data_IF_249911312820
#
_entry.id   IF_249911312820
#
_cell.length_a   1.000
_cell.length_b   1.000
_cell.length_c   1.000
_cell.angle_alpha   90.00
_cell.angle_beta   90.00
_cell.angle_gamma   90.00
#
_symmetry.space_group_name_H-M   'P 1'
#
loop_
_entity.id
_entity.type
_entity.pdbx_description
1 polymer ?
#
# COMPACT_ATOMS: atom_id res chain seq x y z
N UNK A 1 -25.12 -45.95 7.03
CA UNK A 1 -23.69 -45.25 8.04
C UNK A 1 -23.97 -45.94 9.18
N UNK A 2 -22.54 -46.75 9.21
CA UNK A 2 -22.21 -47.89 10.31
C UNK A 2 -21.99 -46.66 11.39
N UNK A 3 -22.45 -47.23 12.87
CA UNK A 3 -21.79 -46.24 13.72
C UNK A 3 -19.78 -45.89 13.49
N UNK A 4 -19.49 -46.87 12.94
CA UNK A 4 -18.07 -46.39 12.86
C UNK A 4 -18.11 -45.10 11.80
N UNK A 5 -18.50 -45.32 10.50
CA UNK A 5 -18.54 -44.15 9.99
C UNK A 5 -19.07 -42.81 10.48
N UNK A 6 -20.55 -42.97 11.44
CA UNK A 6 -20.46 -41.95 12.09
C UNK A 6 -19.42 -41.11 12.64
N UNK A 7 -18.76 -41.77 13.80
CA UNK A 7 -17.48 -41.61 14.24
C UNK A 7 -16.41 -41.19 13.63
N UNK A 8 -16.48 -41.41 12.08
CA UNK A 8 -15.20 -40.65 11.95
C UNK A 8 -15.35 -39.74 11.25
N UNK A 9 -16.64 -39.04 10.71
CA UNK A 9 -17.22 -38.12 9.87
C UNK A 9 -17.28 -37.15 11.10
N UNK A 10 -17.74 -37.24 12.35
CA UNK A 10 -17.65 -36.74 13.70
C UNK A 10 -16.26 -35.87 13.94
N UNK A 11 -15.08 -36.98 13.89
CA UNK A 11 -13.51 -36.70 14.05
C UNK A 11 -12.84 -35.90 12.85
N UNK A 12 -13.43 -35.84 11.46
CA UNK A 12 -13.53 -35.38 10.49
C UNK A 12 -13.90 -33.78 10.74
N UNK A 13 -15.22 -33.70 10.83
CA UNK A 13 -15.63 -32.33 11.15
C UNK A 13 -15.11 -31.18 12.21
N UNK A 14 -14.66 -32.01 13.42
CA UNK A 14 -13.69 -31.10 14.57
C UNK A 14 -12.38 -31.12 13.62
N UNK A 15 -11.66 -31.98 13.38
CA UNK A 15 -10.40 -31.72 12.57
C UNK A 15 -10.40 -30.19 11.78
N UNK A 16 -11.74 -30.92 11.25
CA UNK A 16 -11.64 -29.15 9.88
C UNK A 16 -11.87 -27.76 10.58
N UNK A 17 -12.98 -28.19 11.95
CA UNK A 17 -12.79 -27.42 12.81
C UNK A 17 -11.60 -26.31 13.21
N UNK A 18 -11.25 -27.08 13.35
CA UNK A 18 -9.87 -26.75 14.43
C UNK A 18 -8.97 -26.58 13.23
N UNK A 19 -8.36 -26.87 12.03
CA UNK A 19 -7.95 -26.36 11.06
C UNK A 19 -8.03 -24.73 10.59
N UNK A 20 -9.56 -24.64 10.74
CA UNK A 20 -10.19 -23.60 10.20
C UNK A 20 -9.93 -22.71 11.35
N UNK A 21 -9.72 -23.03 12.72
CA UNK A 21 -9.54 -21.62 13.39
C UNK A 21 -8.05 -21.43 13.93
N UNK A 22 -7.43 -22.54 13.27
CA UNK A 22 -5.77 -21.91 13.23
C UNK A 22 -5.43 -21.01 12.12
N UNK A 23 -5.94 -21.45 10.96
CA UNK A 23 -5.93 -20.82 9.77
C UNK A 23 -6.18 -18.94 10.39
N UNK A 24 -7.32 -19.18 10.70
CA UNK A 24 -8.08 -17.44 10.97
C UNK A 24 -6.99 -16.99 12.11
N UNK A 25 -6.67 -17.72 13.25
CA UNK A 25 -5.51 -17.20 13.88
C UNK A 25 -4.54 -16.59 13.47
N UNK A 26 -3.84 -18.02 12.40
CA UNK A 26 -2.37 -17.37 11.77
C UNK A 26 -2.48 -16.01 10.66
N UNK A 27 -3.61 -16.00 10.34
CA UNK A 27 -3.93 -14.63 8.96
C UNK A 27 -3.91 -13.52 10.23
N UNK A 28 -4.72 -13.63 11.60
CA UNK A 28 -4.61 -12.49 12.45
C UNK A 28 -3.32 -11.99 13.44
N UNK A 29 -2.16 -12.70 13.50
CA UNK A 29 -1.33 -12.47 13.68
C UNK A 29 -0.45 -12.37 12.37
N UNK A 30 -0.46 -12.73 11.42
CA UNK A 30 0.39 -11.83 10.36
C UNK A 30 0.05 -10.33 9.86
N UNK A 31 -1.28 -10.04 10.13
CA UNK A 31 -2.27 -9.12 10.20
C UNK A 31 -1.89 -7.68 10.94
N UNK A 32 -1.49 -8.02 12.37
CA UNK A 32 -0.78 -7.57 13.18
C UNK A 32 0.68 -7.21 13.33
N UNK A 33 1.39 -8.11 12.55
CA UNK A 33 2.49 -8.28 12.53
C UNK A 33 2.85 -7.07 11.74
N UNK A 34 1.99 -7.27 10.43
CA UNK A 34 1.98 -5.74 9.14
C UNK A 34 1.78 -4.61 10.10
N UNK A 35 0.93 -4.93 10.88
CA UNK A 35 0.18 -3.44 11.43
C UNK A 35 1.72 -3.00 12.37
N UNK A 36 1.96 -3.64 13.04
CA UNK A 36 3.26 -3.31 13.77
C UNK A 36 4.61 -2.60 13.11
N UNK A 37 4.43 -3.14 12.09
CA UNK A 37 5.92 -2.66 11.13
C UNK A 37 5.49 -1.53 10.61
N UNK A 38 3.83 -0.78 9.88
CA UNK A 38 3.39 0.15 9.32
C UNK A 38 3.00 0.97 10.23
N UNK A 39 3.12 0.66 11.77
CA UNK A 39 2.97 1.77 12.68
C UNK A 39 4.35 1.89 12.86
N UNK A 40 5.82 1.29 13.19
CA UNK A 40 6.78 1.50 13.47
C UNK A 40 7.00 2.60 12.29
N UNK A 41 7.23 2.58 11.17
CA UNK A 41 7.36 3.36 9.87
C UNK A 41 6.28 4.77 9.98
N UNK A 42 5.46 4.71 10.74
CA UNK A 42 4.46 5.78 10.52
C UNK A 42 5.07 6.67 11.44
N UNK A 43 5.64 6.05 12.33
CA UNK A 43 6.30 6.81 13.97
C UNK A 43 7.26 7.40 13.33
N UNK A 44 8.29 6.57 12.56
CA UNK A 44 9.55 8.10 11.77
C UNK A 44 9.24 8.60 11.16
N UNK A 45 8.24 8.84 10.46
CA UNK A 45 7.95 9.93 9.58
C UNK A 45 6.75 9.92 9.30
N UNK A 46 5.68 11.07 9.75
CA UNK A 46 4.47 10.85 9.27
C UNK A 46 3.86 10.71 7.74
N UNK A 47 4.86 11.76 6.90
CA UNK A 47 4.66 11.61 5.55
C UNK A 47 4.70 10.74 4.88
N UNK A 48 6.16 9.96 5.52
CA UNK A 48 6.35 8.28 5.04
C UNK A 48 5.49 7.53 5.44
N UNK A 49 4.37 8.08 6.49
CA UNK A 49 3.43 6.85 7.18
C UNK A 49 2.23 6.79 6.09
N UNK A 50 2.23 8.15 6.23
CA UNK A 50 0.77 8.58 4.67
C UNK A 50 1.12 7.64 3.47
N UNK A 51 2.21 8.50 2.64
CA UNK A 51 2.84 8.03 1.64
C UNK A 51 2.52 6.11 1.21
N UNK A 52 3.10 5.34 2.32
CA UNK A 52 3.10 4.15 1.78
C UNK A 52 1.52 3.45 1.99
N UNK A 53 0.68 4.19 2.88
CA UNK A 53 -0.63 3.83 2.93
C UNK A 53 -1.43 3.98 1.48
N UNK A 54 -1.40 5.23 0.98
CA UNK A 54 -1.44 5.51 -0.58
C UNK A 54 -1.19 4.85 -1.28
N UNK A 55 -0.07 4.66 -1.80
CA UNK A 55 0.43 3.60 -2.76
C UNK A 55 0.59 2.06 -2.72
N UNK A 56 0.27 1.99 -1.26
CA UNK A 56 -0.18 0.85 -0.93
C UNK A 56 -1.79 0.02 -1.27
N UNK A 57 -2.91 1.00 -1.33
CA UNK A 57 -4.18 1.27 -1.71
C UNK A 57 -4.46 1.16 -2.96
N UNK A 58 -3.49 1.85 -3.22
CA UNK A 58 -3.27 2.69 -5.14
C UNK A 58 -2.94 1.23 -5.81
N UNK A 59 -2.02 0.76 -5.68
CA UNK A 59 -1.30 -0.81 -6.08
C UNK A 59 -2.03 -1.45 -5.75
N UNK A 60 -2.73 -2.08 -4.70
CA UNK A 60 -3.72 -2.78 -4.73
C UNK A 60 -5.37 -2.81 -5.53
N UNK A 61 -5.48 -1.71 -5.39
CA UNK A 61 -6.61 -1.10 -6.12
C UNK A 61 -6.67 -1.33 -7.97
N UNK A 62 -5.20 -0.73 -8.37
CA UNK A 62 -5.27 -1.08 -9.53
C UNK A 62 -4.90 -2.60 -10.10
N UNK A 63 -4.28 -3.59 -9.16
CA UNK A 63 -4.13 -4.87 -9.32
C UNK A 63 -5.13 -5.33 -9.40
N UNK A 64 -6.88 -5.31 -8.91
CA UNK A 64 -7.92 -5.35 -8.93
C UNK A 64 -8.41 -5.57 -10.34
N UNK A 65 -8.08 -3.54 -10.73
CA UNK A 65 -8.51 -3.32 -11.79
C UNK A 65 -7.72 -4.56 -13.19
N UNK A 66 -6.75 -4.55 -13.00
CA UNK A 66 -6.51 -5.81 -13.99
C UNK A 66 -6.42 -7.29 -14.06
N UNK A 67 -7.51 -7.46 -12.66
CA UNK A 67 -8.18 -8.78 -12.61
C UNK A 67 -7.30 -9.89 -11.78
N UNK A 68 -5.66 -9.33 -11.43
CA UNK A 68 -5.00 -10.02 -10.93
C UNK A 68 -5.74 -11.37 -9.94
N UNK A 69 -5.48 -12.11 -9.37
CA UNK A 69 -5.39 -13.12 -8.60
C UNK A 69 -5.71 -12.87 -7.19
N UNK A 70 -6.63 -13.00 -5.77
CA UNK A 70 -6.55 -12.33 -4.62
C UNK A 70 -4.60 -12.86 -3.87
N UNK A 71 -3.82 -13.90 -4.31
CA UNK A 71 -2.80 -14.23 -3.64
C UNK A 71 -1.93 -12.99 -3.86
N UNK A 72 -2.06 -12.84 -5.46
CA UNK A 72 -0.94 -11.58 -6.60
C UNK A 72 -1.17 -10.58 -5.85
N UNK A 73 -2.78 -10.01 -5.88
CA UNK A 73 -2.97 -8.85 -5.31
C UNK A 73 -2.49 -8.45 -3.70
N UNK A 74 -2.35 -9.48 -2.86
CA UNK A 74 -2.33 -9.15 -1.47
C UNK A 74 -0.60 -8.78 -1.29
N UNK A 75 -0.37 -9.79 -2.14
CA UNK A 75 1.38 -9.73 -2.30
C UNK A 75 1.84 -8.08 -2.80
N UNK A 76 0.99 -7.84 -3.83
CA UNK A 76 1.10 -6.47 -4.32
C UNK A 76 0.99 -5.42 -2.94
N UNK A 77 0.14 -5.46 -2.74
CA UNK A 77 -0.70 -4.70 -1.24
C UNK A 77 0.90 -4.61 -0.23
N UNK A 78 1.02 -5.79 0.35
CA UNK A 78 1.76 -5.77 1.13
C UNK A 78 3.24 -5.28 0.65
N UNK A 79 3.59 -5.54 -0.32
CA UNK A 79 5.09 -5.13 -0.97
C UNK A 79 5.07 -3.53 -0.89
N UNK A 80 3.82 -2.52 -1.42
CA UNK A 80 3.61 -1.54 -1.49
C UNK A 80 3.79 -0.69 0.08
N UNK A 81 3.10 -1.35 0.54
CA UNK A 81 2.82 -1.04 2.13
C UNK A 81 4.25 -0.76 2.62
N UNK A 82 5.02 -1.78 2.23
CA UNK A 82 6.43 -2.01 3.38
C UNK A 82 7.38 -1.52 2.69
N UNK A 83 7.46 -1.44 1.00
CA UNK A 83 9.04 -1.07 0.39
C UNK A 83 9.62 0.40 0.61
N UNK A 84 9.01 1.14 1.42
CA UNK A 84 10.06 2.25 2.19
C UNK A 84 10.45 1.89 3.82
N UNK A 85 9.96 0.68 4.19
CA UNK A 85 10.45 0.12 5.60
C UNK A 85 12.27 0.35 5.95
N UNK A 86 13.24 0.07 4.58
CA UNK A 86 14.53 0.35 4.72
C UNK A 86 15.50 1.79 5.52
N UNK A 87 13.95 2.99 5.39
CA UNK A 87 14.30 3.87 5.65
C UNK A 87 13.96 4.40 6.98
N UNK A 88 13.45 3.56 7.95
CA UNK A 88 13.19 3.46 9.40
C UNK A 88 14.68 3.90 9.66
N UNK A 89 14.86 4.98 10.84
CA UNK A 89 15.71 5.69 11.18
C UNK A 89 16.45 6.81 10.45
N UNK A 90 16.34 6.99 9.04
CA UNK A 90 16.34 7.67 8.00
C UNK A 90 16.37 9.49 8.73
N UNK A 91 17.37 10.06 8.22
CA UNK A 91 16.95 11.71 8.79
C UNK A 91 15.60 12.36 7.76
N UNK A 92 15.05 12.44 8.81
CA UNK A 92 13.23 13.11 8.41
C UNK A 92 13.47 14.30 7.07
N UNK A 93 14.59 15.13 7.17
CA UNK A 93 14.63 15.67 5.95
C UNK A 93 15.02 15.30 4.69
N UNK A 94 15.84 14.22 4.64
CA UNK A 94 15.71 12.59 3.28
C UNK A 94 14.76 12.24 2.95
N UNK A 95 14.03 11.96 4.07
CA UNK A 95 12.57 11.32 3.75
C UNK A 95 11.64 12.24 2.91
N UNK A 96 11.27 13.78 3.64
CA UNK A 96 10.60 14.27 3.06
C UNK A 96 11.26 15.15 1.30
N UNK A 97 12.81 14.69 1.34
CA UNK A 97 12.97 15.51 0.08
C UNK A 97 13.01 14.75 -1.28
N UNK A 98 12.91 15.06 -2.34
CA UNK A 98 12.89 14.47 -3.84
C UNK A 98 14.36 14.22 -4.17
N UNK A 99 15.05 13.10 -4.64
CA UNK A 99 15.89 12.51 -5.13
C UNK A 99 16.66 13.54 -5.66
N UNK A 100 16.17 14.36 -6.59
CA UNK A 100 16.92 15.39 -7.19
C UNK A 100 17.62 16.79 -6.45
N UNK A 101 17.16 16.76 -5.30
CA UNK A 101 17.64 17.58 -3.76
C UNK A 101 19.07 16.66 -2.99
N UNK A 102 18.84 15.59 -3.56
CA UNK A 102 20.05 14.83 -2.15
C UNK A 102 21.16 15.00 -2.71
N UNK A 103 22.39 15.05 -1.94
CA UNK A 103 23.36 14.94 -1.84
C UNK A 103 24.48 13.83 -2.33
N UNK A 104 25.19 13.47 -2.82
CA UNK A 104 25.89 12.54 -3.10
C UNK A 104 26.01 11.42 -1.84
N UNK A 105 25.91 11.82 -0.64
CA UNK A 105 25.77 10.84 0.78
C UNK A 105 24.59 10.45 0.62
N UNK A 106 23.40 11.37 0.58
CA UNK A 106 21.85 11.22 0.86
C UNK A 106 21.54 10.42 -0.37
N UNK A 107 21.80 10.33 -1.42
CA UNK A 107 21.66 9.69 -2.33
C UNK A 107 22.31 8.27 -2.52
N UNK A 108 23.83 8.31 -2.00
CA UNK A 108 24.45 6.79 -1.86
C UNK A 108 23.45 5.98 -0.34
N UNK A 109 23.09 6.83 0.28
CA UNK A 109 21.89 6.10 1.70
C UNK A 109 20.85 5.89 1.08
N UNK A 110 19.96 6.67 0.18
CA UNK A 110 18.60 6.52 -0.14
C UNK A 110 18.66 5.25 -0.87
N UNK A 111 19.80 5.11 -1.74
CA UNK A 111 19.99 3.63 -2.79
C UNK A 111 19.95 2.53 -2.11
N UNK A 112 20.38 2.55 -0.60
CA UNK A 112 20.47 1.22 0.33
C UNK A 112 19.25 0.30 0.46
N UNK A 113 18.00 1.63 0.45
CA UNK A 113 16.61 1.36 1.75
C UNK A 113 15.73 0.03 1.00
N UNK A 114 16.17 0.13 -0.28
CA UNK A 114 15.54 -1.46 -0.87
C UNK A 114 16.27 -2.69 -0.41
N UNK A 115 17.24 -2.58 0.00
CA UNK A 115 18.47 -3.72 0.21
C UNK A 115 18.16 -3.68 1.69
N UNK A 116 18.54 -2.85 2.81
CA UNK A 116 17.69 -2.67 4.17
C UNK A 116 16.41 -3.32 4.56
N UNK A 117 15.77 -2.64 3.69
CA UNK A 117 14.11 -3.41 3.70
C UNK A 117 13.54 -4.81 3.15
N UNK A 118 14.34 -5.42 2.57
CA UNK A 118 14.48 -6.99 2.02
C UNK A 118 14.80 -7.47 3.01
N UNK A 119 16.59 -7.27 3.67
CA UNK A 119 16.66 -7.72 4.51
C UNK A 119 15.67 -7.70 6.18
N UNK A 120 15.49 -6.88 6.11
CA UNK A 120 14.56 -7.00 7.36
C UNK A 120 13.48 -7.55 7.57
N UNK A 121 12.66 -7.69 6.55
CA UNK A 121 11.09 -8.60 6.43
C UNK A 121 11.59 -10.04 5.31
N UNK A 122 12.64 -10.32 5.10
CA UNK A 122 12.97 -11.71 4.50
C UNK A 122 13.38 -12.63 5.82
N UNK A 123 13.46 -12.79 6.82
CA UNK A 123 13.45 -13.29 8.59
C UNK A 123 12.24 -13.81 8.56
N UNK A 124 10.91 -13.46 7.88
CA UNK A 124 9.44 -14.01 7.94
C UNK A 124 9.08 -14.34 6.58
N UNK A 125 8.83 -15.67 6.72
CA UNK A 125 8.61 -16.73 5.55
C UNK A 125 7.81 -16.20 4.83
N UNK A 126 6.26 -15.93 5.26
CA UNK A 126 5.45 -15.06 4.85
C UNK A 126 5.15 -13.63 3.44
N UNK A 127 6.78 -13.16 4.10
CA UNK A 127 7.08 -12.07 3.77
C UNK A 127 7.97 -11.89 2.87
N UNK A 128 8.67 -13.15 2.07
CA UNK A 128 9.75 -13.65 1.18
C UNK A 128 9.35 -12.64 -0.27
N UNK A 129 8.31 -13.26 -0.78
CA UNK A 129 7.71 -13.05 -2.01
C UNK A 129 7.80 -11.27 -2.21
N UNK A 130 7.40 -10.96 -0.79
CA UNK A 130 6.66 -9.01 -0.76
C UNK A 130 8.46 -8.70 -0.43
N UNK A 131 9.23 -9.51 -0.10
CA UNK A 131 10.30 -9.21 -0.30
C UNK A 131 11.45 -8.49 -1.21
N UNK A 132 11.17 -8.86 -2.41
CA UNK A 132 11.40 -9.35 -3.39
C UNK A 132 10.93 -7.82 -4.10
N UNK A 133 9.54 -7.72 -4.19
CA UNK A 133 8.82 -6.28 -4.57
C UNK A 133 9.36 -5.49 -3.79
N UNK A 134 9.96 -5.13 -2.87
CA UNK A 134 10.79 -4.03 -1.72
C UNK A 134 11.85 -4.20 -2.47
N UNK A 135 12.77 -5.20 -2.38
CA UNK A 135 14.02 -5.01 -3.31
C UNK A 135 14.04 -4.14 -4.75
N UNK A 136 13.28 -4.61 -5.68
CA UNK A 136 13.13 -3.96 -6.97
C UNK A 136 12.28 -3.48 -7.32
N UNK A 137 11.31 -2.22 -6.49
CA UNK A 137 10.62 -1.37 -6.51
C UNK A 137 10.95 0.11 -7.30
N UNK A 138 12.75 0.64 -7.00
CA UNK A 138 13.56 0.84 -7.68
C UNK A 138 13.82 0.71 -9.13
N UNK A 139 13.58 -0.58 -9.17
CA UNK A 139 14.09 -0.91 -11.07
C UNK A 139 13.39 0.09 -12.14
N UNK A 140 14.04 0.21 -12.70
CA UNK A 140 13.32 0.83 -13.78
C UNK A 140 13.24 0.02 -15.26
N UNK A 141 12.47 -0.06 -16.08
CA UNK A 141 12.04 -0.98 -17.13
C UNK A 141 13.53 -1.04 -18.30
N UNK A 142 14.11 -0.04 -18.68
CA UNK A 142 14.95 0.27 -19.33
C UNK A 142 16.42 -1.12 -18.56
N UNK A 143 16.40 -1.02 -17.32
CA UNK A 143 17.83 -1.50 -16.75
C UNK A 143 18.53 -0.60 -15.95
N UNK A 144 18.20 0.67 -16.28
CA UNK A 144 18.81 1.88 -15.62
C UNK A 144 19.02 2.13 -13.91
N UNK A 145 17.63 1.40 -13.59
CA UNK A 145 17.60 1.39 -12.17
C UNK A 145 18.64 0.37 -11.18
N UNK A 146 17.91 0.17 -9.88
CA UNK A 146 18.19 -0.27 -8.54
C UNK A 146 17.78 -0.79 -7.83
N UNK A 147 18.41 -1.65 -7.02
CA UNK A 147 19.45 -1.91 -6.66
C UNK A 147 20.25 -2.94 -7.64
N UNK A 148 19.84 -3.24 -8.45
CA UNK A 148 20.41 -4.59 -9.53
C UNK A 148 20.56 -4.54 -10.96
N UNK A 149 19.44 -3.37 -11.44
CA UNK A 149 19.66 -2.93 -12.81
C UNK A 149 18.89 -3.92 -13.55
N UNK A 150 17.74 -4.53 -13.29
CA UNK A 150 16.91 -5.72 -13.68
C UNK A 150 16.31 -4.99 -15.31
N UNK A 151 15.98 -5.29 -15.90
CA UNK A 151 15.23 -5.19 -17.07
C UNK A 151 13.64 -5.46 -17.53
N UNK A 152 13.10 -5.09 -18.00
CA UNK A 152 11.86 -5.46 -18.99
C UNK A 152 11.13 -6.50 -17.84
N UNK A 153 11.16 -7.88 -17.75
CA UNK A 153 9.97 -8.59 -17.30
C UNK A 153 10.97 -9.36 -16.44
N UNK A 154 12.20 -9.13 -15.97
CA UNK A 154 13.04 -9.68 -14.97
C UNK A 154 12.60 -8.69 -13.56
N UNK A 155 12.03 -8.08 -13.61
CA UNK A 155 11.47 -6.88 -12.47
C UNK A 155 10.34 -7.43 -11.86
N UNK A 156 10.16 -7.70 -10.93
CA UNK A 156 8.68 -8.45 -10.37
C UNK A 156 7.85 -7.94 -10.72
N UNK A 157 6.39 -8.16 -10.89
CA UNK A 157 5.60 -7.91 -11.48
C UNK A 157 4.91 -6.68 -10.54
N UNK A 158 5.26 -7.39 -9.21
CA UNK A 158 4.39 -6.67 -7.57
C UNK A 158 5.17 -5.08 -7.53
N UNK A 159 6.70 -5.40 -8.25
CA UNK A 159 7.91 -4.16 -8.27
C UNK A 159 7.53 -2.97 -9.05
N UNK A 160 7.06 -3.75 -10.46
CA UNK A 160 6.43 -2.32 -11.95
C UNK A 160 5.14 -2.06 -11.23
N UNK A 161 4.66 -2.62 -10.77
CA UNK A 161 3.16 -2.18 -9.98
C UNK A 161 3.47 -0.86 -9.34
N UNK A 162 4.18 -1.24 -7.75
CA UNK A 162 4.51 -0.67 -6.82
C UNK A 162 5.04 0.83 -7.31
N UNK A 163 5.96 0.57 -8.38
CA UNK A 163 7.01 2.00 -9.01
C UNK A 163 6.36 2.93 -9.28
N UNK A 164 5.06 2.11 -10.23
CA UNK A 164 3.84 3.79 -10.81
C UNK A 164 3.00 3.98 -9.61
N UNK A 165 2.36 3.40 -8.98
CA UNK A 165 1.82 3.67 -7.76
C UNK A 165 2.81 4.96 -6.84
N UNK A 166 3.84 4.64 -6.55
CA UNK A 166 4.83 5.11 -5.57
C UNK A 166 5.05 6.72 -6.34
N UNK A 167 5.30 6.56 -7.78
CA UNK A 167 5.69 8.07 -8.68
C UNK A 167 4.58 8.55 -8.94
N UNK A 168 3.52 8.24 -8.68
CA UNK A 168 2.34 9.01 -8.92
C UNK A 168 1.56 9.35 -7.45
N UNK A 169 2.08 8.74 -6.28
CA UNK A 169 1.39 9.48 -5.25
C UNK A 169 2.56 10.71 -4.77
N UNK A 170 3.86 10.38 -5.31
CA UNK A 170 4.85 11.58 -5.12
C UNK A 170 4.46 12.90 -5.91
N UNK A 171 4.18 12.09 -6.89
CA UNK A 171 3.82 13.67 -8.44
C UNK A 171 2.39 14.82 -7.60
N UNK A 172 1.21 13.64 -7.00
CA UNK A 172 -0.07 14.27 -5.95
C UNK A 172 0.57 15.25 -4.97
N UNK A 173 1.12 14.32 -4.15
CA UNK A 173 1.29 14.65 -2.48
C UNK A 173 2.68 15.52 -2.55
N UNK A 174 3.70 15.49 -3.19
CA UNK A 174 5.18 15.90 -3.02
C UNK A 174 4.84 17.58 -3.66
N UNK A 175 5.18 16.98 -5.37
CA UNK A 175 4.98 18.12 -6.22
C UNK A 175 3.75 19.05 -6.65
N UNK A 176 2.47 18.31 -5.92
CA UNK A 176 1.09 19.07 -6.00
C UNK A 176 0.80 19.30 -7.52
N UNK A 177 0.69 18.52 -8.41
CA UNK A 177 0.10 18.65 -9.40
C UNK A 177 -0.70 17.45 -9.80
N UNK A 178 -1.64 17.99 -10.81
CA UNK A 178 -3.31 17.26 -10.56
C UNK A 178 -2.96 15.96 -11.63
N UNK A 179 -4.12 15.28 -10.79
CA UNK A 179 -4.15 13.82 -12.01
C UNK A 179 -3.71 13.82 -13.31
N UNK A 180 -4.36 14.98 -14.48
CA UNK A 180 -3.93 14.51 -15.63
C UNK A 180 -2.48 15.10 -15.62
N UNK A 181 -1.57 16.03 -15.55
CA UNK A 181 -0.01 16.27 -15.36
C UNK A 181 0.22 14.83 -14.71
N UNK A 182 0.26 14.46 -14.05
CA UNK A 182 0.96 13.43 -13.14
C UNK A 182 0.92 12.13 -14.51
N UNK A 183 -0.42 11.55 -15.21
CA UNK A 183 -0.65 10.78 -15.97
C UNK A 183 0.11 11.57 -17.31
N UNK A 184 0.76 12.68 -17.65
CA UNK A 184 1.29 12.69 -18.68
C UNK A 184 2.84 12.47 -18.07
N UNK A 185 3.15 12.66 -16.86
CA UNK A 185 4.50 12.44 -16.63
C UNK A 185 4.94 10.74 -17.06
N UNK A 186 3.50 9.97 -16.35
CA UNK A 186 3.95 8.60 -16.48
C UNK A 186 4.01 7.74 -18.23
N UNK A 187 2.96 8.43 -18.70
CA UNK A 187 2.93 8.44 -20.10
C UNK A 187 4.37 8.71 -21.03
N UNK A 188 4.96 9.85 -20.57
CA UNK A 188 6.38 10.67 -21.09
C UNK A 188 7.62 9.25 -20.51
N UNK A 189 8.05 8.69 -19.56
CA UNK A 189 8.23 7.74 -19.15
C UNK A 189 8.05 6.35 -19.72
N UNK A 190 7.18 6.09 -20.00
CA UNK A 190 6.68 4.35 -20.49
C UNK A 190 7.52 4.13 -21.66
N UNK A 191 8.04 2.16 -20.66
CA UNK A 191 8.87 1.69 -21.76
C UNK A 191 10.45 2.21 -21.56
N UNK A 192 10.33 3.31 -20.43
CA UNK A 192 12.22 3.54 -20.06
C UNK A 192 11.82 3.18 -18.36
N UNK A 193 10.92 4.13 -17.71
CA UNK A 193 10.82 3.82 -16.14
C UNK A 193 9.81 2.64 -16.05
N UNK A 194 8.85 2.63 -16.83
CA UNK A 194 7.95 1.87 -16.65
C UNK A 194 7.06 1.10 -17.46
N UNK A 195 6.60 -0.38 -17.09
CA UNK A 195 6.30 -1.00 -18.27
C UNK A 195 5.14 -0.46 -18.91
N UNK A 196 5.15 -0.25 -20.17
CA UNK A 196 4.39 0.21 -21.08
C UNK A 196 2.74 -0.28 -21.30
N UNK A 197 2.94 -1.53 -21.24
CA UNK A 197 1.59 -2.14 -20.45
C UNK A 197 0.84 -1.78 -19.52
N UNK A 198 1.74 -1.94 -18.03
CA UNK A 198 1.18 -1.51 -16.64
C UNK A 198 0.83 0.21 -17.11
N UNK A 199 1.70 1.07 -17.35
CA UNK A 199 1.19 2.62 -17.72
C UNK A 199 0.32 2.61 -18.23
N UNK A 200 0.12 2.28 -19.52
CA UNK A 200 -1.42 2.33 -20.07
C UNK A 200 -2.54 1.79 -19.66
N UNK A 201 -2.33 0.77 -18.88
CA UNK A 201 -3.38 0.13 -17.83
C UNK A 201 -3.44 1.70 -17.08
N UNK A 202 -2.46 1.52 -16.20
CA UNK A 202 -2.37 2.61 -15.35
C UNK A 202 -3.24 4.32 -15.54
N UNK A 203 -3.01 4.53 -16.55
CA UNK A 203 -3.34 5.55 -17.42
C UNK A 203 -4.92 5.57 -17.24
N UNK A 204 -5.41 4.76 -17.51
CA UNK A 204 -7.01 4.54 -18.04
C UNK A 204 -7.66 4.56 -16.47
N UNK A 205 -7.30 3.53 -15.50
CA UNK A 205 -7.61 3.06 -14.25
C UNK A 205 -7.92 4.74 -13.62
N UNK A 206 -6.46 5.79 -13.44
CA UNK A 206 -6.41 6.81 -12.93
C UNK A 206 -7.78 7.77 -13.59
N UNK A 207 -7.44 7.81 -15.02
CA UNK A 207 -9.04 8.35 -15.39
C UNK A 207 -10.37 8.44 -15.27
N UNK A 208 -10.23 6.72 -15.33
CA UNK A 208 -12.08 6.67 -14.68
C UNK A 208 -12.60 6.68 -13.27
N UNK A 209 -11.10 6.54 -12.16
CA UNK A 209 -11.63 6.97 -11.30
C UNK A 209 -11.59 8.00 -10.20
N UNK A 210 -10.78 8.79 -10.71
CA UNK A 210 -10.43 9.89 -10.28
C UNK A 210 -11.28 10.94 -11.50
N UNK A 211 -11.27 11.10 -12.24
CA UNK A 211 -12.46 12.17 -13.11
C UNK A 211 -13.67 12.08 -12.87
N UNK A 212 -14.12 10.80 -11.69
CA UNK A 212 -15.41 10.70 -11.20
C UNK A 212 -15.46 11.56 -9.88
N UNK A 213 -14.42 11.71 -9.92
CA UNK A 213 -14.34 12.77 -7.95
C UNK A 213 -14.11 14.00 -8.44
N UNK A 214 -13.55 15.17 -9.49
CA UNK A 214 -14.18 15.92 -9.88
C UNK A 214 -14.99 16.87 -10.20
N UNK A 215 -16.18 15.61 -9.99
CA UNK A 215 -17.47 16.34 -10.52
C UNK A 215 -18.67 15.07 -10.13
N UNK A 216 -19.46 15.53 -8.72
CA UNK A 216 -20.15 14.86 -8.52
C UNK A 216 -20.84 15.28 -7.08
N UNK A 217 -19.93 15.92 -5.87
CA UNK A 217 -20.23 15.90 -4.59
C UNK A 217 -19.23 16.89 -3.65
N UNK A 218 -20.32 17.77 -3.34
CA UNK A 218 -19.45 18.93 -2.70
C UNK A 218 -19.07 17.97 -1.22
N UNK A 219 -17.84 18.04 -0.85
CA UNK A 219 -17.62 17.34 0.59
C UNK A 219 -18.51 17.13 1.90
N UNK A 220 -19.29 15.81 1.98
CA UNK A 220 -20.09 16.36 3.45
C UNK A 220 -19.25 15.97 4.47
N UNK A 221 -19.68 16.21 5.48
CA UNK A 221 -18.93 16.27 6.81
C UNK A 221 -19.80 15.14 7.38
N UNK A 222 -19.06 13.92 7.53
CA UNK A 222 -19.59 12.74 8.34
C UNK A 222 -19.21 12.66 9.41
N UNK A 223 -19.63 12.07 10.39
CA UNK A 223 -18.95 11.37 11.68
C UNK A 223 -18.08 10.50 11.31
N UNK A 224 -17.18 10.26 12.28
CA UNK A 224 -16.10 9.29 12.19
C UNK A 224 -16.83 7.79 12.25
N UNK A 225 -17.71 8.04 13.40
CA UNK A 225 -18.65 6.62 13.72
C UNK A 225 -19.63 6.38 12.60
N UNK A 226 -19.96 7.31 11.84
CA UNK A 226 -20.98 6.58 10.52
C UNK A 226 -20.21 6.14 9.33
N UNK A 227 -18.96 6.41 9.12
CA UNK A 227 -17.76 5.77 7.93
C UNK A 227 -18.58 4.47 7.88
N UNK A 228 -18.48 4.54 6.16
CA UNK A 228 -18.74 3.31 5.60
C UNK A 228 -18.07 2.72 4.25
N UNK A 229 -17.94 1.36 4.20
CA UNK A 229 -17.05 1.02 2.65
C UNK A 229 -17.91 1.15 1.32
N UNK A 230 -17.11 2.02 0.53
CA UNK A 230 -17.51 2.38 -0.38
C UNK A 230 -17.12 4.49 -0.13
N UNK A 231 -17.20 4.43 0.90
CA UNK A 231 -16.52 6.08 0.88
C UNK A 231 -15.75 6.61 0.80
N UNK A 232 -15.62 7.87 -0.17
CA UNK A 232 -13.96 8.36 -0.22
C UNK A 232 -13.56 9.46 0.65
N UNK A 233 -12.35 9.00 1.42
CA UNK A 233 -12.39 10.30 2.59
C UNK A 233 -11.23 11.09 1.24
N UNK A 234 -11.80 12.51 1.62
CA UNK A 234 -11.37 14.08 1.16
C UNK A 234 -10.42 14.75 2.23
N UNK A 235 -10.38 14.16 3.31
CA UNK A 235 -9.05 14.69 4.26
C UNK A 235 -8.61 13.44 5.13
N UNK A 236 -7.20 13.53 5.40
CA UNK A 236 -6.60 12.78 6.52
C UNK A 236 -6.71 12.62 7.86
N UNK A 237 -7.15 10.81 8.09
CA UNK A 237 -7.69 10.65 9.47
C UNK A 237 -6.30 10.73 10.16
N UNK A 238 -6.40 10.88 11.51
CA UNK A 238 -4.87 11.32 12.10
C UNK A 238 -5.78 10.89 13.65
N UNK A 239 -4.73 10.49 14.33
CA UNK A 239 -4.71 10.45 15.94
C UNK A 239 -4.35 11.94 16.52
N UNK A 240 -4.63 12.03 17.61
CA UNK A 240 -4.26 13.37 18.26
C UNK A 240 -2.74 13.43 18.75
N UNK A 241 -2.02 12.10 18.55
CA UNK A 241 -0.69 12.25 18.33
C UNK A 241 0.15 12.57 17.17
N UNK A 242 -0.68 13.13 16.05
CA UNK A 242 -0.26 12.85 14.55
C UNK A 242 0.13 12.07 13.99
N UNK A 243 -0.36 10.66 14.25
CA UNK A 243 -0.19 9.25 13.26
C UNK A 243 -0.88 9.25 12.77
N UNK A 244 -0.88 9.20 10.88
CA UNK A 244 -2.01 9.14 10.28
C UNK A 244 -2.59 7.59 10.22
N UNK A 245 -3.88 7.55 10.16
CA UNK A 245 -5.08 6.49 10.42
C UNK A 245 -5.25 5.76 9.33
N UNK A 246 -5.69 6.71 8.23
CA UNK A 246 -6.49 6.53 6.61
C UNK A 246 -6.05 8.04 5.86
N UNK A 247 -5.05 7.48 4.88
CA UNK A 247 -5.08 8.79 4.11
C UNK A 247 -6.00 9.03 3.71
N UNK A 248 -5.97 10.86 3.02
CA UNK A 248 -6.95 11.25 1.88
C UNK A 248 -6.52 10.78 1.11
N UNK A 249 -7.61 10.31 -0.17
CA UNK A 249 -7.92 9.92 -1.31
C UNK A 249 -8.01 9.03 -1.65
N UNK A 250 -8.54 8.02 -0.44
CA UNK A 250 -8.73 6.52 -0.72
C UNK A 250 -10.62 6.27 -0.51
N UNK A 251 -10.75 5.30 -1.12
CA UNK A 251 -12.02 5.06 -1.03
C UNK A 251 -12.13 3.48 0.44
N UNK A 252 -13.22 3.65 1.29
CA UNK A 252 -12.57 2.93 2.54
C UNK A 252 -13.21 1.79 2.05
N UNK A 253 -12.24 0.55 2.49
CA UNK A 253 -13.26 -0.59 2.44
C UNK A 253 -13.14 -1.68 3.70
N UNK A 254 -13.50 -2.55 4.22
CA UNK A 254 -13.71 -3.27 5.27
C UNK A 254 -12.77 -3.46 6.56
N UNK A 255 -11.40 -3.39 5.85
CA UNK A 255 -10.28 -3.56 6.52
C UNK A 255 -9.74 -2.10 7.26
N UNK A 256 -10.10 -0.80 6.37
CA UNK A 256 -9.81 0.28 6.81
C UNK A 256 -11.19 0.68 8.07
N UNK A 257 -11.85 0.49 7.88
CA UNK A 257 -12.90 0.38 8.82
C UNK A 257 -12.78 -0.20 10.05
N UNK A 258 -12.51 -1.58 10.43
CA UNK A 258 -11.91 -2.60 11.29
C UNK A 258 -10.30 -1.51 11.91
N UNK A 259 -9.78 -1.03 11.10
CA UNK A 259 -8.36 -0.10 11.63
C UNK A 259 -8.78 1.02 12.26
N UNK A 260 -10.04 1.97 11.81
CA UNK A 260 -10.65 2.91 12.61
C UNK A 260 -10.96 2.54 13.74
N UNK A 261 -11.72 1.24 14.03
CA UNK A 261 -12.42 0.99 14.97
C UNK A 261 -11.82 0.38 16.16
N UNK A 262 -10.31 -0.10 16.05
CA UNK A 262 -9.34 -0.35 16.60
C UNK A 262 -8.55 0.63 17.28
N UNK A 263 -9.06 1.98 16.98
CA UNK A 263 -8.13 3.29 17.81
C UNK A 263 -9.31 4.10 18.11
N UNK A 264 -10.79 3.60 18.39
CA UNK A 264 -11.93 3.91 19.02
C UNK A 264 -11.93 4.99 20.34
N UNK A 265 -11.14 4.26 20.64
CA UNK A 265 -10.46 4.97 22.12
C UNK A 265 -9.38 6.05 22.82
N UNK A 266 -8.91 6.20 21.51
CA UNK A 266 -8.14 7.14 21.22
C UNK A 266 -8.33 8.22 20.17
N UNK A 267 -9.69 8.08 19.14
CA UNK A 267 -10.28 8.85 18.59
C UNK A 267 -11.49 9.58 19.09
N UNK A 268 -11.86 10.99 18.74
CA UNK A 268 -13.21 11.59 18.59
C UNK A 268 -14.00 10.96 17.96
N UNK A 269 -15.34 10.08 17.95
CA UNK A 269 -15.60 9.30 16.93
C UNK A 269 -17.21 10.33 16.77
N UNK A 270 -17.01 11.26 17.22
CA UNK A 270 -17.84 12.48 16.95
C UNK A 270 -17.56 13.31 16.42
N UNK A 271 -16.17 12.86 16.28
CA UNK A 271 -15.30 14.40 15.06
C UNK A 271 -15.71 13.68 13.66
N UNK A 272 -15.90 14.89 13.09
CA UNK A 272 -16.46 15.48 11.47
C UNK A 272 -15.35 15.02 10.17
N UNK A 273 -15.22 14.05 9.62
CA UNK A 273 -14.82 13.71 8.87
C UNK A 273 -15.39 14.17 6.99
N UNK A 274 -14.45 14.83 6.59
CA UNK A 274 -14.92 15.17 5.04
C UNK A 274 -14.78 13.49 4.15
N UNK A 275 -15.77 13.36 3.71
CA UNK A 275 -16.31 12.47 2.59
C UNK A 275 -16.91 12.71 1.35
N UNK A 276 -16.57 12.28 0.32
CA UNK A 276 -17.38 12.59 -1.16
C UNK A 276 -17.98 10.94 -0.79
N UNK A 277 -19.62 11.29 -1.05
CA UNK A 277 -20.50 9.92 -1.18
C UNK A 277 -20.57 9.86 -2.90
#
# INVERSE_FOLDING_TARGET
>A
MTDEEKKQVESLQLEIKRLRGLKKTLRRNFQDMVGLLTTTISQTNNFLGGHIKRVSILAKSFSGYMRYDKDTIYRIYYGALLHDIGMVGYPGKLISSSASGFSESDLALFKKHPLIGEKMISSAYDLRQTAQIIRSHHEEFSGDGFPDGLAGSEIPLGARITRLANDYDNFIYKDKIKAAEAAGRIKERSGYIYDPKLATYFIKFIKTNVEKQDHSSEPSGIKLSELSTGMYIAEDINLENGMLLIPKGVILDDFMLQKIQSFESLLNMDMIVSVVS
#
